data_IF_479125192087
#
_entry.id   IF_479125192087
#
_cell.length_a   1.000
_cell.length_b   1.000
_cell.length_c   1.000
_cell.angle_alpha   90.00
_cell.angle_beta   90.00
_cell.angle_gamma   90.00
#
_symmetry.space_group_name_H-M   'P 1'
#
loop_
_entity.id
_entity.type
_entity.pdbx_description
1 polymer ?
#
# COMPACT_ATOMS: atom_id res chain seq x y z
N UNK A 1 -9.19 16.62 -41.98
CA UNK A 1 -9.72 16.19 -40.37
C UNK A 1 -8.52 16.72 -39.78
N UNK A 2 -8.65 17.97 -39.32
CA UNK A 2 -7.90 18.44 -38.72
C UNK A 2 -7.74 18.47 -37.09
N UNK A 3 -6.57 18.16 -36.70
CA UNK A 3 -6.14 18.23 -35.44
C UNK A 3 -6.03 19.07 -34.63
N UNK A 4 -7.33 19.58 -34.05
CA UNK A 4 -7.40 20.29 -32.73
C UNK A 4 -5.87 20.49 -32.27
N UNK A 5 -5.73 21.88 -32.61
CA UNK A 5 -4.96 23.07 -31.95
C UNK A 5 -5.32 23.63 -30.80
N UNK A 6 -5.28 23.00 -29.80
CA UNK A 6 -6.05 24.06 -28.64
C UNK A 6 -4.65 24.31 -27.41
N UNK A 7 -3.66 24.38 -28.15
CA UNK A 7 -2.43 24.91 -27.18
C UNK A 7 -2.98 26.59 -26.72
N UNK A 8 -3.89 26.51 -26.56
CA UNK A 8 -4.56 27.81 -25.90
C UNK A 8 -3.84 27.72 -24.44
N UNK A 9 -2.96 28.38 -24.12
CA UNK A 9 -2.28 29.15 -22.63
C UNK A 9 -2.74 28.37 -21.43
N UNK A 10 -1.94 27.07 -21.51
CA UNK A 10 -1.96 26.85 -19.73
C UNK A 10 -0.49 27.44 -20.06
N UNK A 11 -0.21 28.97 -19.32
CA UNK A 11 0.95 29.60 -18.87
C UNK A 11 2.71 28.16 -18.56
N UNK A 12 3.56 28.51 -19.48
CA UNK A 12 4.20 27.58 -19.09
C UNK A 12 4.48 27.18 -17.20
N UNK A 13 4.01 26.68 -16.91
CA UNK A 13 4.00 25.98 -15.49
C UNK A 13 2.75 25.70 -14.50
N UNK A 14 1.94 25.72 -15.36
CA UNK A 14 0.36 25.69 -14.81
C UNK A 14 -0.34 23.98 -14.55
N UNK A 15 -0.46 23.66 -13.61
CA UNK A 15 -0.99 22.17 -14.14
C UNK A 15 -2.63 22.24 -14.64
N UNK A 16 -2.84 20.73 -15.00
CA UNK A 16 -4.20 20.78 -15.67
C UNK A 16 -5.27 20.93 -14.85
N UNK A 17 -5.05 20.66 -13.87
CA UNK A 17 -6.34 21.30 -12.88
C UNK A 17 -6.58 22.30 -12.70
N UNK A 18 -5.84 23.22 -12.82
CA UNK A 18 -5.91 24.66 -13.12
C UNK A 18 -6.20 25.48 -14.18
N UNK A 19 -6.07 24.51 -15.37
CA UNK A 19 -7.31 25.08 -16.70
C UNK A 19 -8.57 25.07 -16.15
N UNK A 20 -9.22 25.97 -17.07
CA UNK A 20 -10.68 26.17 -17.30
C UNK A 20 -11.28 25.01 -17.80
N UNK A 21 -10.78 23.81 -18.48
CA UNK A 21 -10.55 22.84 -18.83
C UNK A 21 -10.35 21.21 -17.44
N UNK A 22 -9.84 21.46 -16.81
CA UNK A 22 -9.05 20.73 -15.97
C UNK A 22 -9.85 21.10 -14.56
N UNK A 23 -10.42 22.14 -14.32
CA UNK A 23 -10.79 22.31 -12.92
C UNK A 23 -12.23 21.79 -12.97
N UNK A 24 -12.81 21.52 -13.88
CA UNK A 24 -14.38 20.24 -13.36
C UNK A 24 -14.51 19.13 -12.82
N UNK A 25 -12.70 18.60 -13.38
CA UNK A 25 -12.03 17.28 -12.68
C UNK A 25 -12.17 17.38 -11.41
N UNK A 26 -11.62 18.61 -10.77
CA UNK A 26 -11.02 18.83 -9.55
C UNK A 26 -11.47 17.88 -8.31
N UNK A 27 -12.50 17.96 -8.09
CA UNK A 27 -13.62 17.48 -6.99
C UNK A 27 -13.18 15.64 -7.13
N UNK A 28 -12.95 14.81 -8.57
CA UNK A 28 -12.79 13.79 -8.67
C UNK A 28 -11.65 13.76 -8.14
N UNK A 29 -10.48 14.28 -8.45
CA UNK A 29 -9.10 14.10 -8.20
C UNK A 29 -8.22 14.13 -6.95
N UNK A 30 -8.95 15.05 -6.23
CA UNK A 30 -9.14 15.02 -4.64
C UNK A 30 -9.41 13.72 -3.80
N UNK A 31 -10.58 12.69 -4.54
CA UNK A 31 -10.38 11.40 -3.77
C UNK A 31 -9.16 10.82 -4.19
N UNK A 32 -8.22 11.18 -4.96
CA UNK A 32 -6.88 10.37 -5.22
C UNK A 32 -6.40 10.36 -3.89
N UNK A 33 -5.91 8.84 -3.22
CA UNK A 33 -4.93 9.13 -2.34
C UNK A 33 -3.87 8.97 -2.85
N UNK A 34 -3.05 10.03 -3.13
CA UNK A 34 -1.86 10.40 -3.86
C UNK A 34 -0.27 9.72 -2.50
N UNK A 35 -1.00 9.52 -1.71
CA UNK A 35 0.04 9.07 -0.93
C UNK A 35 0.53 7.75 -1.27
N UNK A 36 -0.33 6.83 -1.81
CA UNK A 36 -0.10 5.68 -2.20
C UNK A 36 0.10 5.53 -4.22
N UNK A 37 -0.02 6.36 -4.89
CA UNK A 37 0.62 7.02 -6.06
C UNK A 37 1.76 7.39 -6.05
N UNK A 38 2.64 8.25 -5.00
CA UNK A 38 3.33 8.70 -4.72
C UNK A 38 4.52 7.78 -3.49
N UNK A 39 4.51 6.60 -3.95
CA UNK A 39 4.99 5.52 -3.31
C UNK A 39 6.77 5.28 -3.83
N UNK A 40 6.91 5.41 -4.68
CA UNK A 40 8.25 5.35 -5.46
C UNK A 40 8.89 6.75 -6.32
N UNK A 41 10.06 6.73 -6.24
CA UNK A 41 10.88 7.73 -7.13
C UNK A 41 10.76 7.64 -8.89
N UNK A 42 10.11 6.63 -9.10
CA UNK A 42 9.59 6.61 -10.59
C UNK A 42 8.59 7.53 -10.78
N UNK A 43 6.98 6.91 -9.65
CA UNK A 43 6.21 7.35 -9.67
C UNK A 43 5.67 8.42 -9.61
N UNK A 44 6.41 9.37 -7.92
CA UNK A 44 6.92 10.83 -7.97
C UNK A 44 7.33 11.42 -9.28
N UNK A 45 8.24 11.03 -9.62
CA UNK A 45 8.64 11.91 -11.18
C UNK A 45 7.68 11.91 -12.07
N UNK A 46 6.98 10.82 -12.73
CA UNK A 46 5.68 10.31 -13.50
C UNK A 46 4.53 11.35 -13.34
N UNK A 47 4.44 11.59 -12.20
CA UNK A 47 3.15 12.65 -11.64
C UNK A 47 3.63 13.97 -11.53
N UNK A 48 4.96 14.49 -11.68
CA UNK A 48 5.61 15.99 -11.76
C UNK A 48 5.42 16.18 -12.69
N UNK A 49 6.08 15.23 -13.78
CA UNK A 49 5.89 15.75 -15.53
C UNK A 49 4.94 15.66 -15.68
N UNK A 50 3.76 14.74 -15.69
CA UNK A 50 2.55 14.95 -16.15
C UNK A 50 1.79 15.90 -16.24
N UNK A 51 2.25 17.32 -14.83
CA UNK A 51 1.61 17.99 -14.42
C UNK A 51 0.64 18.11 -14.34
N UNK A 52 -0.66 17.10 -13.97
CA UNK A 52 -1.75 16.94 -14.26
C UNK A 52 -2.66 17.93 -12.51
N UNK A 53 -1.97 17.56 -11.76
CA UNK A 53 -1.97 17.64 -10.03
C UNK A 53 -1.58 19.05 -9.60
N UNK A 54 -2.25 19.71 -9.07
CA UNK A 54 -1.90 20.78 -8.31
C UNK A 54 -0.76 20.84 -7.61
N UNK A 55 0.69 21.82 -7.72
CA UNK A 55 2.16 21.66 -6.99
C UNK A 55 1.77 21.54 -5.43
N UNK A 56 1.11 22.12 -5.25
CA UNK A 56 0.28 22.77 -3.75
C UNK A 56 -0.25 21.18 -3.03
N UNK A 57 -0.82 20.19 -3.93
CA UNK A 57 -1.39 18.98 -3.26
C UNK A 57 -0.20 17.91 -3.41
N UNK A 58 0.47 17.82 -4.16
CA UNK A 58 1.77 17.16 -4.50
C UNK A 58 2.78 17.37 -2.73
N UNK A 59 2.94 18.74 -2.89
CA UNK A 59 3.85 19.40 -1.74
C UNK A 59 3.45 19.16 -0.38
N UNK A 60 2.08 18.97 -0.08
CA UNK A 60 1.18 18.72 1.14
C UNK A 60 1.85 17.11 0.70
N UNK A 61 1.68 16.52 0.57
CA UNK A 61 2.02 15.09 0.52
C UNK A 61 3.15 14.69 0.57
N UNK A 62 4.27 15.30 -0.06
CA UNK A 62 5.71 14.74 -0.03
C UNK A 62 6.00 15.05 1.43
N UNK A 63 5.99 16.40 2.09
CA UNK A 63 5.72 16.81 3.38
C UNK A 63 5.47 16.19 4.38
N UNK A 64 3.96 15.73 4.25
CA UNK A 64 3.50 13.81 5.34
C UNK A 64 4.08 13.38 5.30
N UNK A 65 4.67 12.19 4.02
CA UNK A 65 5.75 11.11 3.61
C UNK A 65 6.90 11.47 4.08
N UNK A 66 7.79 12.63 4.22
CA UNK A 66 8.37 12.96 5.01
C UNK A 66 8.78 13.33 6.35
N UNK A 67 7.64 13.27 6.87
CA UNK A 67 7.34 13.29 8.38
C UNK A 67 7.18 11.97 8.93
N UNK A 68 6.45 11.14 7.87
CA UNK A 68 6.05 9.75 8.62
C UNK A 68 7.63 8.99 8.47
N UNK A 69 8.17 9.18 7.50
CA UNK A 69 9.21 8.98 7.63
C UNK A 69 10.06 8.88 8.54
N UNK A 70 10.55 10.05 8.83
CA UNK A 70 11.07 10.16 10.18
C UNK A 70 10.53 9.93 11.66
N UNK A 71 9.42 9.78 11.47
CA UNK A 71 8.36 9.67 12.89
C UNK A 71 8.92 7.79 12.73
N UNK A 72 8.98 7.21 12.09
CA UNK A 72 9.18 6.14 11.60
C UNK A 72 10.68 5.13 12.03
N UNK A 73 11.52 6.39 11.21
CA UNK A 73 12.97 5.86 11.55
C UNK A 73 13.36 6.45 12.91
N UNK A 74 12.65 7.46 13.93
CA UNK A 74 12.86 7.74 15.28
C UNK A 74 12.55 6.94 16.33
N UNK A 75 11.71 5.85 15.62
CA UNK A 75 10.75 4.76 16.82
C UNK A 75 9.70 5.41 17.56
N UNK A 76 9.65 6.40 16.74
CA UNK A 76 7.90 7.47 17.33
C UNK A 76 6.83 6.58 16.71
N UNK A 77 6.73 6.14 15.74
CA UNK A 77 5.47 5.23 15.19
C UNK A 77 6.19 3.67 14.44
N UNK A 78 5.69 2.86 15.37
CA UNK A 78 5.75 1.00 14.98
C UNK A 78 4.68 0.91 14.14
N UNK A 79 4.08 2.00 13.64
CA UNK A 79 2.45 1.25 12.99
C UNK A 79 1.30 1.24 13.82
N UNK A 80 0.02 1.23 13.40
CA UNK A 80 -1.20 1.37 13.76
C UNK A 80 -1.20 -0.04 15.10
N UNK A 81 -1.77 0.65 16.38
CA UNK A 81 -2.24 -0.04 17.58
C UNK A 81 -3.68 -0.05 17.78
N UNK A 82 -4.36 0.66 17.42
CA UNK A 82 -5.82 1.09 17.53
C UNK A 82 -6.66 0.40 16.50
N UNK A 83 -8.08 0.19 16.93
CA UNK A 83 -8.77 -0.06 16.19
C UNK A 83 -9.73 0.96 15.76
N UNK A 84 -9.28 2.40 15.35
CA UNK A 84 -10.33 3.14 14.06
C UNK A 84 -10.18 2.54 12.99
N UNK A 85 -11.64 1.89 12.78
CA UNK A 85 -12.09 1.60 11.62
C UNK A 85 -12.08 2.48 10.45
N UNK A 86 -13.05 3.94 10.63
CA UNK A 86 -13.04 4.82 9.99
C UNK A 86 -12.04 5.40 9.30
N UNK A 87 -11.15 5.73 9.94
CA UNK A 87 -9.88 6.47 9.70
C UNK A 87 -8.82 5.19 8.95
N UNK A 88 -8.96 3.74 9.03
CA UNK A 88 -8.43 2.51 8.49
C UNK A 88 -9.00 2.74 6.54
N UNK A 89 -10.53 2.73 6.51
CA UNK A 89 -11.49 2.65 5.48
C UNK A 89 -10.67 3.91 4.92
N UNK A 90 -11.13 5.11 5.32
CA UNK A 90 -10.10 6.49 4.85
C UNK A 90 -8.69 6.46 4.18
N UNK A 91 -8.14 5.96 5.19
CA UNK A 91 -6.28 5.78 5.01
C UNK A 91 -5.72 4.53 4.50
N UNK A 92 -6.36 3.52 3.90
CA UNK A 92 -5.88 2.41 3.66
C UNK A 92 -5.20 2.31 2.31
N UNK A 93 -4.07 1.66 1.84
CA UNK A 93 -3.43 0.85 0.87
C UNK A 93 -4.39 0.64 0.43
N UNK A 94 -5.03 0.62 -1.10
CA UNK A 94 -6.08 -0.69 -1.39
C UNK A 94 -5.36 -1.19 -2.55
N UNK A 95 -5.00 -2.68 -2.26
CA UNK A 95 -4.53 -3.35 -3.56
C UNK A 95 -5.53 -4.86 -3.63
N UNK A 96 -5.13 -5.24 -5.12
CA UNK A 96 -5.84 -6.32 -5.73
C UNK A 96 -4.96 -7.13 -6.38
N UNK A 97 -5.61 -8.23 -6.37
CA UNK A 97 -4.62 -9.60 -6.75
C UNK A 97 -5.86 -10.76 -7.62
N UNK A 98 -5.17 -11.40 -8.54
CA UNK A 98 -6.37 -12.42 -9.08
C UNK A 98 -5.46 -13.53 -8.95
N UNK A 99 -5.68 -14.98 -8.76
CA UNK A 99 -5.18 -15.88 -8.88
C UNK A 99 -5.79 -16.76 -9.35
N UNK A 100 -5.24 -17.26 -10.53
CA UNK A 100 -6.35 -17.92 -11.71
C UNK A 100 -7.03 -19.11 -11.77
N UNK A 101 -6.10 -20.30 -10.79
CA UNK A 101 -5.88 -21.58 -10.52
C UNK A 101 -5.45 -21.41 -9.24
N UNK A 102 -5.14 -22.48 -8.73
CA UNK A 102 -4.45 -23.57 -7.45
C UNK A 102 -3.36 -23.68 -7.78
N UNK A 103 -2.21 -23.18 -7.77
CA UNK A 103 -0.67 -22.81 -8.29
C UNK A 103 -0.29 -22.59 -9.77
N UNK A 104 0.62 -22.10 -9.87
CA UNK A 104 1.06 -21.14 -11.12
C UNK A 104 2.02 -22.46 -11.57
N UNK A 105 1.07 -23.17 -12.67
CA UNK A 105 2.37 -24.26 -13.44
C UNK A 105 2.61 -23.52 -14.34
N UNK A 106 3.10 -21.94 -15.29
CA UNK A 106 3.49 -21.43 -15.66
C UNK A 106 4.70 -21.34 -15.71
N UNK A 107 5.11 -20.55 -14.13
CA UNK A 107 6.21 -20.56 -13.90
C UNK A 107 7.14 -21.88 -13.74
N UNK A 108 6.58 -22.98 -14.17
CA UNK A 108 7.47 -24.48 -14.29
C UNK A 108 7.50 -24.91 -15.77
N UNK A 109 7.25 -24.26 -16.88
CA UNK A 109 8.28 -24.68 -17.82
C UNK A 109 9.08 -24.55 -18.42
N UNK A 110 9.90 -23.04 -17.61
CA UNK A 110 10.81 -22.49 -17.54
C UNK A 110 12.42 -23.25 -16.48
N UNK A 111 11.82 -23.90 -15.51
CA UNK A 111 12.48 -24.72 -14.49
C UNK A 111 12.53 -25.88 -14.95
N UNK A 112 13.96 -26.52 -14.07
CA UNK A 112 14.21 -28.18 -14.15
C UNK A 112 13.18 -28.46 -13.56
N UNK A 113 12.33 -29.90 -14.19
CA UNK A 113 11.88 -30.68 -13.51
C UNK A 113 12.09 -31.29 -12.08
N UNK A 114 13.32 -31.43 -12.06
CA UNK A 114 13.91 -31.64 -10.10
C UNK A 114 13.67 -31.15 -9.37
N UNK A 115 13.48 -29.78 -9.75
CA UNK A 115 13.38 -28.16 -8.55
C UNK A 115 12.25 -27.94 -8.50
N UNK A 116 11.01 -28.78 -9.29
CA UNK A 116 9.37 -28.65 -9.17
C UNK A 116 8.42 -29.30 -8.57
N UNK A 117 9.39 -30.28 -7.88
CA UNK A 117 7.99 -31.59 -7.32
C UNK A 117 7.81 -30.89 -5.56
N UNK A 118 8.94 -29.87 -5.33
CA UNK A 118 8.17 -29.15 -4.27
C UNK A 118 7.39 -27.11 -4.41
N UNK A 119 8.01 -27.34 -5.26
CA UNK A 119 7.76 -25.58 -5.35
C UNK A 119 6.61 -25.17 -6.70
N UNK A 120 5.60 -26.05 -6.66
CA UNK A 120 4.80 -26.11 -8.24
C UNK A 120 3.21 -25.20 -7.29
N UNK A 121 3.47 -25.17 -5.93
CA UNK A 121 2.29 -24.72 -5.32
C UNK A 121 2.06 -23.14 -4.71
N UNK A 122 2.64 -22.68 -5.13
CA UNK A 122 2.83 -21.51 -4.16
C UNK A 122 2.77 -20.22 -5.20
N UNK A 123 1.80 -19.17 -4.77
CA UNK A 123 2.15 -17.62 -5.29
C UNK A 123 2.55 -16.94 -4.29
N UNK A 124 3.91 -16.08 -4.35
CA UNK A 124 4.49 -15.55 -3.81
C UNK A 124 4.57 -13.78 -4.58
N UNK A 125 3.97 -12.79 -4.02
CA UNK A 125 4.02 -11.58 -4.30
C UNK A 125 4.10 -10.73 -3.17
N UNK A 126 4.50 -9.38 -4.29
CA UNK A 126 4.02 -7.83 -2.83
C UNK A 126 3.31 -6.92 -3.68
N UNK A 127 2.39 -6.05 -2.98
CA UNK A 127 2.46 -4.74 -3.91
C UNK A 127 4.11 -3.85 -3.61
N UNK A 128 4.25 -3.16 -4.65
CA UNK A 128 5.27 -2.46 -4.67
C UNK A 128 5.26 -1.31 -4.22
N UNK A 129 6.58 -0.37 -3.56
CA UNK A 129 6.52 0.78 -2.89
C UNK A 129 7.08 1.04 -1.57
N UNK A 130 7.66 2.07 -1.35
CA UNK A 130 8.59 2.11 0.00
C UNK A 130 7.63 2.04 1.36
N UNK A 131 7.07 1.84 1.14
CA UNK A 131 6.06 1.57 2.35
C UNK A 131 6.95 1.69 3.94
N UNK A 132 7.27 2.79 3.85
CA UNK A 132 8.45 3.38 5.38
C UNK A 132 8.89 2.14 5.53
N UNK A 133 9.57 1.23 4.86
CA UNK A 133 10.85 -0.06 4.85
C UNK A 133 9.88 -0.75 4.96
N UNK A 134 8.13 -1.21 5.00
CA UNK A 134 7.87 -2.09 5.26
C UNK A 134 7.40 -2.91 4.13
N UNK A 135 8.84 -4.07 3.80
CA UNK A 135 8.69 -4.82 2.52
C UNK A 135 7.54 -6.20 3.02
N UNK A 136 6.48 -6.13 2.48
CA UNK A 136 5.30 -6.87 3.27
C UNK A 136 5.48 -7.99 1.87
N UNK A 137 5.77 -9.65 1.96
CA UNK A 137 5.45 -10.63 0.89
C UNK A 137 4.12 -11.06 1.28
N UNK A 138 3.32 -11.44 0.46
CA UNK A 138 1.86 -12.14 0.78
C UNK A 138 2.25 -13.39 -0.52
N UNK A 139 1.94 -14.52 0.10
CA UNK A 139 2.40 -15.80 -0.16
C UNK A 139 0.37 -16.91 -0.07
N UNK A 140 0.25 -17.27 -1.17
CA UNK A 140 -0.51 -18.61 -1.22
C UNK A 140 -0.41 -19.42 -1.29
N UNK A 141 -0.41 -20.44 -0.02
CA UNK A 141 0.53 -21.72 -0.66
C UNK A 141 -0.80 -22.99 0.22
N UNK A 142 -0.99 -23.81 -0.19
CA UNK A 142 -1.67 -24.98 0.98
C UNK A 142 -3.24 -24.27 0.92
N UNK A 143 -3.45 -23.47 0.77
CA UNK A 143 -4.40 -22.77 0.61
C UNK A 143 -4.77 -21.87 2.23
N UNK A 144 -3.72 -21.49 2.62
CA UNK A 144 -3.36 -20.52 3.39
C UNK A 144 -2.85 -19.28 2.45
N UNK A 145 -3.24 -18.42 3.17
CA UNK A 145 -2.69 -16.70 3.24
C UNK A 145 -1.79 -16.44 4.18
N UNK A 146 -0.34 -16.40 3.72
CA UNK A 146 0.96 -16.43 4.74
C UNK A 146 1.30 -14.61 4.53
N UNK A 147 1.65 -13.88 5.15
CA UNK A 147 2.55 -12.30 5.22
C UNK A 147 3.50 -13.11 5.81
N UNK A 148 4.64 -12.21 5.31
CA UNK A 148 5.77 -12.35 5.55
C UNK A 148 6.79 -10.79 5.44
N UNK A 149 7.07 -10.21 6.89
CA UNK A 149 7.69 -9.18 7.01
C UNK A 149 9.32 -9.53 6.36
N UNK A 150 9.50 -8.95 4.95
CA UNK A 150 10.78 -9.18 4.12
C UNK A 150 12.01 -8.42 4.81
N UNK A 151 12.76 -8.76 5.18
CA UNK A 151 14.42 -7.60 5.88
C UNK A 151 15.20 -8.21 5.17
N UNK A 152 15.57 -9.60 5.77
CA UNK A 152 17.52 -9.82 5.44
C UNK A 152 17.68 -10.43 3.84
N UNK A 153 16.97 -10.73 2.69
CA UNK A 153 16.48 -11.40 1.82
C UNK A 153 16.94 -10.02 0.96
N UNK A 154 16.09 -8.72 1.11
CA UNK A 154 16.22 -7.71 0.22
C UNK A 154 17.49 -7.09 -0.45
N UNK A 155 17.63 -6.75 -1.62
CA UNK A 155 18.45 -6.31 -2.24
C UNK A 155 19.08 -4.90 -2.08
N UNK A 156 18.30 -4.21 -1.52
CA UNK A 156 18.42 -2.82 -1.03
C UNK A 156 18.03 -2.52 0.41
N UNK A 157 19.22 -3.09 1.10
CA UNK A 157 19.31 -3.56 2.38
C UNK A 157 19.21 -1.64 2.82
N UNK A 158 18.94 -0.20 2.53
CA UNK A 158 18.44 0.99 2.62
C UNK A 158 17.01 1.18 2.44
N UNK A 159 16.72 -0.11 1.87
CA UNK A 159 15.08 0.05 1.61
C UNK A 159 14.29 -0.48 2.65
N UNK A 160 14.28 -0.83 3.72
CA UNK A 160 14.20 -1.74 4.72
C UNK A 160 14.11 -0.88 6.38
N UNK A 161 13.11 -1.29 6.70
CA UNK A 161 12.88 -0.96 8.51
C UNK A 161 13.87 -1.66 9.03
N UNK A 162 14.78 -1.42 9.87
CA UNK A 162 15.40 -1.87 10.84
C UNK A 162 15.22 -2.34 12.35
N UNK A 163 13.72 -1.28 12.33
CA UNK A 163 13.25 -1.72 13.67
C UNK A 163 12.46 -3.15 14.04
N UNK A 164 12.79 -3.67 15.11
CA UNK A 164 12.86 -5.16 15.58
C UNK A 164 11.43 -5.49 15.16
N UNK A 165 10.54 -4.73 15.78
CA UNK A 165 8.91 -5.16 15.27
C UNK A 165 8.15 -3.96 14.75
N UNK A 166 7.34 -4.01 13.97
CA UNK A 166 6.77 -3.35 13.46
C UNK A 166 5.02 -3.79 13.05
N UNK A 167 3.68 -2.58 13.21
CA UNK A 167 2.84 -3.26 13.44
C UNK A 167 1.92 -3.40 12.12
N UNK A 168 1.42 -3.27 11.32
CA UNK A 168 0.24 -3.16 10.03
C UNK A 168 -1.14 -3.57 10.67
N UNK A 169 -1.93 -2.62 10.40
CA UNK A 169 -2.97 -2.80 10.14
C UNK A 169 -3.63 -3.30 8.39
N UNK A 170 -4.95 -3.94 9.02
CA UNK A 170 -5.00 -4.72 7.46
C UNK A 170 -6.36 -4.94 7.29
N UNK A 171 -7.21 -5.15 6.37
CA UNK A 171 -8.14 -6.23 5.84
C UNK A 171 -7.80 -7.21 5.10
N UNK A 172 -8.05 -8.06 4.89
CA UNK A 172 -8.02 -9.13 3.41
C UNK A 172 -9.19 -9.91 3.49
N UNK A 173 -9.86 -9.59 2.18
CA UNK A 173 -11.38 -10.05 1.69
C UNK A 173 -10.52 -11.20 0.46
N UNK A 174 -11.48 -11.91 0.14
CA UNK A 174 -11.35 -13.14 -1.03
C UNK A 174 -12.55 -13.27 -1.14
N UNK A 175 -12.89 -13.40 -2.72
CA UNK A 175 -14.14 -13.91 -3.49
C UNK A 175 -13.79 -14.80 -4.60
N UNK A 176 -14.86 -15.62 -5.19
CA UNK A 176 -14.79 -16.41 -5.91
C UNK A 176 -16.19 -15.71 -6.85
N UNK A 177 -16.30 -16.29 -8.16
CA UNK A 177 -17.18 -16.14 -8.93
C UNK A 177 -17.50 -17.17 -9.69
N UNK A 178 -18.87 -17.59 -9.85
CA UNK A 178 -18.77 -18.58 -11.32
C UNK A 178 -19.23 -18.06 -12.23
N UNK A 179 -19.18 -18.40 -13.57
CA UNK A 179 -18.96 -18.10 -15.20
C UNK A 179 -20.38 -16.87 -14.88
N UNK A 180 -21.23 -16.43 -14.31
CA UNK A 180 -22.08 -15.72 -14.22
C UNK A 180 -22.27 -14.41 -13.43
N UNK A 181 -21.06 -14.42 -12.95
CA UNK A 181 -20.43 -13.38 -12.26
C UNK A 181 -20.92 -13.64 -10.42
N UNK A 182 -21.94 -14.58 -9.68
CA UNK A 182 -22.26 -14.50 -9.29
C UNK A 182 -21.39 -15.10 -7.98
N UNK A 183 -21.19 -14.77 -6.58
CA UNK A 183 -20.04 -14.98 -5.62
C UNK A 183 -20.67 -16.41 -4.84
N UNK A 184 -19.66 -17.28 -5.35
CA UNK A 184 -19.36 -18.70 -5.13
C UNK A 184 -18.66 -18.84 -3.48
N UNK A 185 -18.05 -18.15 -3.47
CA UNK A 185 -17.58 -18.45 -1.75
C UNK A 185 -16.98 -16.28 -1.87
N UNK A 186 -17.16 -16.31 -0.25
CA UNK A 186 -16.46 -14.70 0.04
C UNK A 186 -15.75 -15.41 1.97
N UNK A 187 -14.73 -14.36 1.95
CA UNK A 187 -14.27 -14.12 3.30
C UNK A 187 -13.49 -13.44 3.57
N UNK A 188 -13.58 -12.89 4.66
CA UNK A 188 -12.79 -11.39 5.22
C UNK A 188 -11.82 -11.94 6.26
N UNK A 189 -11.22 -11.68 6.87
CA UNK A 189 -10.90 -10.90 8.43
C UNK A 189 -11.03 -10.00 9.20
N UNK A 190 -12.25 -9.44 8.19
CA UNK A 190 -12.34 -8.21 8.95
C UNK A 190 -10.91 -7.50 9.15
N UNK A 191 -10.97 -6.36 9.87
CA UNK A 191 -10.14 -5.56 10.68
C UNK A 191 -9.40 -6.18 11.59
N UNK A 192 -8.16 -5.82 11.28
CA UNK A 192 -6.91 -6.87 12.02
C UNK A 192 -5.69 -6.33 11.78
N UNK A 193 -4.99 -6.19 13.29
CA UNK A 193 -3.64 -5.67 13.85
C UNK A 193 -2.63 -6.55 14.11
N UNK A 194 -1.59 -6.71 13.26
CA UNK A 194 -0.89 -7.74 12.96
C UNK A 194 0.41 -7.36 13.52
N UNK A 195 1.29 -7.88 14.41
CA UNK A 195 3.07 -7.26 14.24
C UNK A 195 4.00 -7.99 14.16
N UNK A 196 4.83 -7.94 13.30
CA UNK A 196 5.53 -8.61 12.74
C UNK A 196 7.44 -8.46 12.86
N UNK A 197 7.84 -9.07 13.01
CA UNK A 197 9.21 -8.99 13.62
C UNK A 197 10.21 -9.24 12.07
N UNK A 198 11.11 -9.15 12.46
CA UNK A 198 12.04 -9.34 10.69
C UNK A 198 12.21 -10.90 10.41
N UNK A 199 11.99 -10.88 9.32
CA UNK A 199 11.39 -12.24 8.79
C UNK A 199 10.05 -13.17 9.48
N UNK A 200 9.35 -12.66 10.12
CA UNK A 200 8.77 -13.69 10.52
C UNK A 200 7.35 -13.76 9.77
N UNK A 201 6.89 -14.96 9.89
CA UNK A 201 6.02 -15.83 8.69
C UNK A 201 4.43 -15.62 9.73
N UNK A 202 3.53 -14.80 9.62
CA UNK A 202 2.08 -15.40 10.22
C UNK A 202 0.92 -15.69 8.98
N UNK A 203 0.48 -16.34 9.16
CA UNK A 203 -0.98 -17.25 8.43
C UNK A 203 -1.84 -16.11 9.38
N UNK A 204 -2.52 -15.71 7.82
CA UNK A 204 -3.65 -14.58 7.83
C UNK A 204 -5.23 -14.91 7.76
N UNK A 205 -5.21 -16.26 6.73
CA UNK A 205 -6.25 -16.45 6.33
C UNK A 205 -5.81 -18.00 6.15
N UNK A 206 -7.39 -18.69 6.57
CA UNK A 206 -7.32 -20.38 6.32
C UNK A 206 -8.34 -20.54 5.30
N UNK A 207 -8.22 -20.96 4.15
CA UNK A 207 -9.03 -21.27 3.09
C UNK A 207 -9.59 -22.64 2.95
N UNK A 208 -10.87 -23.13 3.83
CA UNK A 208 -11.13 -24.27 3.52
C UNK A 208 -11.63 -24.97 2.44
N UNK A 209 -11.05 -26.20 2.39
CA UNK A 209 -10.84 -26.99 0.66
C UNK A 209 -11.85 -26.88 -0.24
N UNK A 210 -13.21 -27.32 0.77
CA UNK A 210 -14.53 -27.30 -0.08
C UNK A 210 -15.32 -26.87 -1.41
N UNK A 211 -14.68 -25.63 -0.87
CA UNK A 211 -15.47 -24.20 -1.12
C UNK A 211 -14.89 -23.36 -2.16
N UNK A 212 -14.03 -23.57 -2.22
CA UNK A 212 -11.93 -23.00 -3.05
C UNK A 212 -12.36 -22.89 -4.56
N UNK A 213 -12.96 -22.25 -5.60
CA UNK A 213 -13.40 -22.04 -6.85
C UNK A 213 -12.78 -20.91 -7.54
N UNK A 214 -11.69 -21.27 -8.44
CA UNK A 214 -10.81 -20.59 -9.23
C UNK A 214 -11.71 -19.99 -10.24
N UNK A 215 -11.56 -18.39 -10.58
CA UNK A 215 -10.25 -17.70 -10.21
C UNK A 215 -10.53 -17.11 -8.61
N UNK A 216 -10.00 -16.84 -8.17
CA UNK A 216 -9.82 -16.14 -7.08
C UNK A 216 -8.90 -14.62 -6.50
N UNK A 217 -9.94 -13.66 -6.52
CA UNK A 217 -10.00 -12.51 -6.23
C UNK A 217 -10.03 -11.90 -4.48
N UNK A 218 -8.53 -11.35 -4.59
CA UNK A 218 -7.86 -11.28 -3.23
C UNK A 218 -7.95 -9.67 -3.25
N UNK A 219 -8.61 -9.07 -2.41
CA UNK A 219 -8.48 -7.15 -2.04
C UNK A 219 -8.13 -7.15 -0.39
N UNK A 220 -6.96 -6.43 -0.82
CA UNK A 220 -6.73 -6.15 0.63
C UNK A 220 -6.32 -4.55 1.00
N UNK A 221 -6.76 -4.33 2.42
CA UNK A 221 -6.58 -2.89 2.64
C UNK A 221 -5.26 -2.59 3.65
N UNK A 222 -3.94 -2.09 3.52
CA UNK A 222 -3.36 -1.88 4.37
C UNK A 222 -3.07 -0.50 4.71
N UNK A 223 -2.52 -0.36 6.10
CA UNK A 223 -1.90 0.55 6.93
C UNK A 223 -0.81 0.44 7.50
N UNK A 224 0.39 1.22 7.58
CA UNK A 224 1.84 0.89 7.55
C UNK A 224 2.08 1.99 8.67
N UNK A 225 1.07 2.78 8.37
CA UNK A 225 2.15 3.93 9.50
C UNK A 225 0.88 4.64 10.41
N UNK A 226 0.73 4.79 11.32
CA UNK A 226 -0.14 5.34 12.46
C UNK A 226 -0.45 7.17 12.23
N UNK A 227 -1.95 7.39 11.92
CA UNK A 227 -2.39 8.18 11.42
C UNK A 227 -1.77 9.48 12.45
N UNK A 228 -1.82 10.65 11.71
CA UNK A 228 -1.02 11.89 12.75
C UNK A 228 -1.98 11.93 13.74
N UNK A 229 -1.90 12.06 14.96
CA UNK A 229 -2.70 12.15 15.83
C UNK A 229 -3.13 14.07 15.62
N UNK A 230 -4.13 14.19 15.78
CA UNK A 230 -4.75 15.48 16.04
C UNK A 230 -4.83 16.07 16.64
N UNK A 231 -3.79 15.62 17.64
CA UNK A 231 -3.70 16.64 19.17
C UNK A 231 -2.48 16.96 19.58
N UNK A 232 -1.40 16.86 18.44
CA UNK A 232 -0.03 17.13 19.18
C UNK A 232 0.76 18.41 18.31
N UNK A 233 0.19 19.42 17.59
CA UNK A 233 0.55 20.44 16.59
C UNK A 233 0.17 21.56 18.38
N UNK A 234 -0.05 21.64 19.15
CA UNK A 234 -0.86 22.39 19.89
C UNK A 234 0.28 22.81 21.26
N UNK A 235 1.38 22.06 21.56
CA UNK A 235 2.18 22.26 22.59
C UNK A 235 3.78 22.17 22.54
N UNK A 236 4.03 23.25 22.13
CA UNK A 236 5.15 23.61 22.05
C UNK A 236 5.36 23.89 24.15
N UNK A 237 6.29 23.81 24.52
CA UNK A 237 6.40 23.65 25.53
C UNK A 237 7.35 25.32 25.95
N UNK A 238 6.42 26.30 26.44
CA UNK A 238 7.18 27.93 26.76
C UNK A 238 8.32 27.18 27.73
N UNK A 239 9.55 28.23 27.30
CA UNK A 239 10.76 27.83 28.14
C UNK A 239 10.53 28.46 29.16
N UNK A 240 10.84 28.45 30.22
CA UNK A 240 10.74 28.73 31.28
C UNK A 240 12.01 29.00 31.76
N UNK A 241 12.39 30.55 30.65
CA UNK A 241 13.68 31.00 31.71
C UNK A 241 13.55 31.85 32.72
N UNK A 242 14.24 30.66 33.65
CA UNK A 242 14.48 31.76 35.24
C UNK A 242 15.40 32.60 35.07
N UNK A 243 15.37 33.66 35.02
CA UNK A 243 16.55 34.68 35.28
C UNK A 243 16.66 34.60 36.57
N UNK A 244 17.84 34.95 37.18
CA UNK A 244 18.36 35.37 38.47
C UNK A 244 17.90 35.76 39.20
N UNK A 245 17.83 35.20 40.91
CA UNK A 245 18.14 36.34 41.94
C UNK A 245 18.66 35.17 43.13
#
# INVERSE_FOLDING_TARGET
MTIINSKTELASGDAFLESEQGAVFAPVFRHVRLQYVINDLASAKIVERDAILHTDWLSAVYKQQWFAMLRTEHDNDLGPQEANKEEFEVSSMRCGRKLAKDGDWRIIQSLSPSLCINFALQYCWRWTGFNFGFDLLVTYTNRFIVFKRNTLSQPCGGSVSLQPRRNIAYRLRLASFDGSGKVICSRSTGYQVLALEKDQEYVVMNLDSRLLAFPLYIGCNFLYISPASRRQESAEPESSSSTAS
#
